data_IF_114876171724
#
_entry.id   IF_114876171724
#
_cell.length_a   1.000
_cell.length_b   1.000
_cell.length_c   1.000
_cell.angle_alpha   90.00
_cell.angle_beta   90.00
_cell.angle_gamma   90.00
#
_symmetry.space_group_name_H-M   'P 1'
#
loop_
_entity.id
_entity.type
_entity.pdbx_description
1 polymer ?
#
# COMPACT_ATOMS: atom_id res chain seq x y z
N UNK A 1 -59.35 8.11 58.94
CA UNK A 1 -58.05 9.50 59.12
C UNK A 1 -57.52 10.14 58.11
N UNK A 2 -58.02 10.48 57.26
CA UNK A 2 -58.42 11.99 57.59
C UNK A 2 -56.80 12.63 57.12
N UNK A 3 -56.53 13.52 56.35
CA UNK A 3 -56.71 14.42 55.58
C UNK A 3 -56.18 15.38 55.18
N UNK A 4 -56.44 15.72 53.43
CA UNK A 4 -55.97 17.18 52.68
C UNK A 4 -54.46 17.20 52.80
N UNK A 5 -54.41 17.26 50.97
CA UNK A 5 -53.86 19.00 50.58
C UNK A 5 -54.47 20.59 50.39
N UNK A 6 -53.75 21.75 50.14
CA UNK A 6 -53.83 21.67 49.18
C UNK A 6 -52.58 23.04 48.55
N UNK A 7 -51.89 23.35 47.30
CA UNK A 7 -52.08 24.09 46.10
C UNK A 7 -51.40 25.17 46.67
N UNK A 8 -50.65 26.39 45.46
CA UNK A 8 -50.94 26.46 44.53
C UNK A 8 -49.08 27.01 43.83
N UNK A 9 -48.56 27.14 42.46
CA UNK A 9 -47.98 28.20 42.31
C UNK A 9 -47.46 29.48 42.29
N UNK A 10 -46.30 30.41 41.48
CA UNK A 10 -46.82 30.49 39.96
C UNK A 10 -45.15 30.70 39.01
N UNK A 11 -45.78 30.57 37.79
CA UNK A 11 -45.23 31.27 36.60
C UNK A 11 -43.77 31.00 36.21
N UNK A 12 -43.51 30.22 34.61
CA UNK A 12 -42.70 30.51 33.68
C UNK A 12 -42.67 32.19 32.97
N UNK A 13 -41.40 32.44 32.32
CA UNK A 13 -41.19 31.48 31.26
C UNK A 13 -39.48 31.47 30.37
N UNK A 14 -39.09 31.33 29.69
CA UNK A 14 -39.72 31.07 28.26
C UNK A 14 -38.64 30.22 27.32
N UNK A 15 -38.86 29.48 26.33
CA UNK A 15 -38.28 29.25 24.37
C UNK A 15 -36.95 28.79 24.87
N UNK A 16 -36.29 27.67 23.59
CA UNK A 16 -36.85 27.60 22.65
C UNK A 16 -36.59 26.06 21.91
N UNK A 17 -37.71 25.65 21.29
CA UNK A 17 -37.34 24.24 20.63
C UNK A 17 -36.90 24.80 19.47
N UNK A 18 -35.84 23.64 18.35
CA UNK A 18 -36.56 22.58 17.61
C UNK A 18 -35.32 21.86 16.64
N UNK A 19 -35.69 20.97 17.19
CA UNK A 19 -35.24 19.99 15.93
C UNK A 19 -36.60 19.90 14.33
N UNK A 20 -35.88 20.33 13.63
CA UNK A 20 -36.31 19.50 12.61
C UNK A 20 -35.80 19.55 11.17
N UNK A 21 -35.51 17.89 10.56
CA UNK A 21 -35.59 17.68 9.24
C UNK A 21 -35.66 18.20 8.23
N UNK A 22 -34.67 18.43 7.02
CA UNK A 22 -35.12 18.12 5.76
C UNK A 22 -34.07 17.84 4.73
N UNK A 23 -34.30 16.86 4.08
CA UNK A 23 -33.82 16.96 2.34
C UNK A 23 -33.25 17.58 1.68
N UNK A 24 -31.99 17.64 1.10
CA UNK A 24 -31.23 17.96 -0.50
C UNK A 24 -31.81 16.90 -1.14
N UNK A 25 -33.04 16.72 -2.39
CA UNK A 25 -32.76 16.32 -3.40
C UNK A 25 -31.76 17.55 -4.22
N UNK A 26 -31.29 16.85 -5.37
CA UNK A 26 -30.98 17.57 -6.60
C UNK A 26 -31.32 16.68 -7.76
N UNK A 27 -32.27 17.03 -8.60
CA UNK A 27 -32.97 16.62 -9.62
C UNK A 27 -33.12 18.01 -10.31
N UNK A 28 -32.79 19.19 -11.42
CA UNK A 28 -33.39 17.74 -12.96
C UNK A 28 -32.70 18.42 -14.08
N UNK A 29 -32.34 17.87 -14.98
CA UNK A 29 -31.82 18.29 -16.25
C UNK A 29 -32.36 19.25 -17.24
N UNK A 30 -31.81 19.98 -17.78
CA UNK A 30 -31.98 20.57 -18.85
C UNK A 30 -31.54 20.98 -20.28
N UNK A 31 -31.64 20.17 -21.07
CA UNK A 31 -31.19 20.38 -22.84
C UNK A 31 -31.38 21.61 -23.55
N UNK A 32 -30.48 22.39 -24.38
CA UNK A 32 -31.00 22.50 -25.84
C UNK A 32 -29.51 22.99 -26.90
N UNK A 33 -29.28 21.82 -27.79
CA UNK A 33 -29.26 22.70 -29.40
C UNK A 33 -28.30 24.28 -29.30
N UNK A 34 -27.15 24.21 -29.75
CA UNK A 34 -27.36 24.45 -31.67
C UNK A 34 -26.06 24.27 -32.04
N UNK A 35 -25.60 23.89 -33.49
CA UNK A 35 -24.45 23.84 -34.81
C UNK A 35 -24.69 24.89 -35.29
N UNK A 36 -23.01 25.54 -35.15
CA UNK A 36 -22.82 26.03 -36.13
C UNK A 36 -21.07 25.80 -36.93
N UNK A 37 -21.42 24.89 -38.55
CA UNK A 37 -20.66 24.85 -39.35
C UNK A 37 -19.97 25.90 -39.44
N UNK A 38 -18.61 26.11 -39.52
CA UNK A 38 -18.11 26.96 -41.13
C UNK A 38 -16.47 26.55 -41.45
N UNK A 39 -16.97 25.60 -42.21
CA UNK A 39 -15.57 25.36 -43.31
C UNK A 39 -14.86 26.77 -43.52
N UNK A 40 -14.23 26.95 -43.78
CA UNK A 40 -12.88 27.65 -44.45
C UNK A 40 -11.54 26.90 -45.25
N UNK A 41 -12.39 26.77 -46.20
CA UNK A 41 -11.35 25.97 -47.28
C UNK A 41 -10.40 26.92 -48.43
N UNK A 42 -9.16 27.03 -47.88
CA UNK A 42 -8.21 28.10 -48.96
C UNK A 42 -7.14 27.35 -49.20
N UNK A 43 -7.43 26.71 -50.29
CA UNK A 43 -5.94 26.01 -51.25
C UNK A 43 -5.27 27.26 -51.84
N UNK A 44 -3.35 26.71 -51.86
CA UNK A 44 -2.53 26.56 -52.85
C UNK A 44 -2.50 27.75 -53.63
N UNK A 45 -1.11 28.18 -53.56
CA UNK A 45 -0.34 27.95 -54.91
C UNK A 45 1.56 28.50 -54.02
N UNK A 46 1.78 27.89 -54.61
CA UNK A 46 3.23 27.53 -54.21
C UNK A 46 4.75 28.64 -54.70
N UNK A 47 5.48 28.61 -54.38
CA UNK A 47 6.91 28.37 -54.31
C UNK A 47 7.82 27.50 -54.44
N UNK A 48 9.12 26.82 -55.03
CA UNK A 48 10.21 26.03 -54.65
C UNK A 48 11.01 27.38 -54.99
N UNK A 49 12.01 26.99 -53.74
CA UNK A 49 13.66 27.78 -53.91
C UNK A 49 14.88 26.56 -53.17
N UNK A 50 15.98 26.12 -54.30
CA UNK A 50 16.79 25.22 -53.11
C UNK A 50 17.52 26.02 -52.31
N UNK A 51 18.15 25.35 -51.00
CA UNK A 51 19.84 25.11 -51.34
C UNK A 51 20.32 23.96 -49.70
N UNK A 52 21.05 23.58 -50.26
CA UNK A 52 21.58 22.91 -49.03
C UNK A 52 22.19 23.33 -47.61
N UNK A 53 21.91 22.60 -46.71
CA UNK A 53 23.05 22.45 -45.40
C UNK A 53 22.39 21.14 -44.72
N UNK A 54 23.41 19.70 -45.01
CA UNK A 54 23.82 19.08 -44.29
C UNK A 54 22.67 18.59 -43.19
N UNK A 55 21.25 17.93 -43.97
CA UNK A 55 20.44 16.70 -43.34
C UNK A 55 21.51 15.68 -42.87
N UNK A 56 21.65 15.09 -41.25
CA UNK A 56 22.02 13.83 -41.00
C UNK A 56 21.17 12.87 -41.45
N UNK A 57 21.38 12.02 -41.92
CA UNK A 57 20.64 10.62 -42.50
C UNK A 57 19.25 10.45 -41.71
N UNK A 58 18.08 9.79 -42.25
CA UNK A 58 17.15 9.45 -40.50
C UNK A 58 17.76 8.03 -40.34
N UNK A 59 18.61 8.43 -38.79
CA UNK A 59 18.64 6.84 -38.42
C UNK A 59 17.93 5.60 -38.50
N UNK A 60 17.69 4.77 -39.47
CA UNK A 60 16.64 3.61 -39.31
C UNK A 60 15.90 3.24 -38.25
N UNK A 61 14.32 3.98 -38.31
CA UNK A 61 13.78 3.81 -37.29
C UNK A 61 13.00 2.80 -37.07
N UNK A 62 13.52 1.52 -37.10
CA UNK A 62 13.17 0.18 -36.38
C UNK A 62 13.35 -0.03 -34.90
N UNK A 63 12.86 1.18 -34.30
CA UNK A 63 12.23 0.75 -33.79
C UNK A 63 10.92 -0.07 -33.16
N UNK A 64 10.52 -1.33 -32.88
CA UNK A 64 9.35 -1.63 -33.22
C UNK A 64 7.95 -1.04 -32.39
N UNK A 65 7.05 -0.84 -33.33
CA UNK A 65 6.07 -0.14 -32.30
C UNK A 65 5.53 -0.11 -31.00
N UNK A 66 5.60 0.58 -30.09
CA UNK A 66 5.92 -0.10 -28.63
C UNK A 66 4.22 -0.06 -28.38
N UNK A 67 3.64 -1.09 -27.97
CA UNK A 67 1.99 -1.10 -27.19
C UNK A 67 2.20 -1.06 -25.79
N UNK A 68 0.97 -0.06 -25.45
CA UNK A 68 0.62 -0.06 -24.01
C UNK A 68 -0.66 -1.21 -23.75
N UNK A 69 -0.44 -1.96 -22.63
CA UNK A 69 -0.86 -2.55 -22.02
C UNK A 69 -1.95 -2.34 -20.42
N UNK A 70 -3.22 -2.10 -20.15
CA UNK A 70 -3.23 -2.00 -18.55
C UNK A 70 -4.52 -2.43 -18.06
N UNK A 71 -4.03 -2.67 -17.04
CA UNK A 71 -5.52 -3.56 -16.47
C UNK A 71 -5.62 -3.45 -14.99
N UNK A 72 -6.79 -3.44 -14.38
CA UNK A 72 -7.39 -3.01 -13.02
C UNK A 72 -7.86 -4.37 -12.46
N UNK A 73 -7.45 -4.88 -11.07
CA UNK A 73 -8.18 -5.78 -11.03
C UNK A 73 -8.07 -6.09 -9.35
N UNK A 74 -8.20 -6.74 -8.30
CA UNK A 74 -8.79 -7.21 -7.23
C UNK A 74 -7.61 -8.38 -6.65
N UNK A 75 -7.14 -7.78 -5.17
CA UNK A 75 -6.57 -8.98 -4.58
C UNK A 75 -5.77 -8.45 -3.07
N UNK A 76 -5.55 -9.19 -1.91
CA UNK A 76 -5.12 -8.59 -1.10
C UNK A 76 -6.17 -7.86 0.06
N UNK A 77 -7.07 -8.16 -0.12
CA UNK A 77 -8.09 -7.08 0.35
C UNK A 77 -8.38 -5.66 -0.17
N UNK A 78 -7.48 -5.58 -1.44
CA UNK A 78 -7.48 -4.17 -2.16
C UNK A 78 -7.74 -4.50 -3.51
N UNK A 79 -7.18 -3.15 -4.26
CA UNK A 79 -7.03 -2.74 -5.80
C UNK A 79 -5.47 -3.42 -6.17
N UNK A 80 -5.64 -3.61 -7.29
CA UNK A 80 -3.89 -3.36 -8.77
C UNK A 80 -4.04 -3.26 -9.42
N UNK A 81 -3.45 -2.75 -10.37
CA UNK A 81 -3.30 -1.90 -11.45
C UNK A 81 -1.78 -1.97 -12.17
N UNK A 82 -1.67 -2.12 -13.51
CA UNK A 82 -0.73 -2.95 -13.94
C UNK A 82 -0.68 -2.26 -15.12
N UNK A 83 0.54 -1.45 -15.92
CA UNK A 83 0.76 -0.67 -16.53
C UNK A 83 1.96 -1.43 -17.63
N UNK A 84 1.79 -1.68 -18.88
CA UNK A 84 3.22 -2.52 -19.28
C UNK A 84 3.68 -1.93 -20.93
N UNK A 85 4.51 -1.78 -21.20
CA UNK A 85 4.88 -1.67 -22.88
C UNK A 85 5.73 -2.95 -23.09
N UNK A 86 4.77 -3.11 -24.54
CA UNK A 86 5.47 -4.05 -25.03
C UNK A 86 6.04 -3.87 -26.61
N UNK A 87 6.71 -4.81 -27.44
CA UNK A 87 7.35 -4.35 -28.16
C UNK A 87 6.13 -4.99 -29.48
N UNK A 88 5.16 -4.63 -29.94
CA UNK A 88 5.46 -5.16 -31.27
C UNK A 88 5.84 -5.95 -32.47
N UNK A 89 5.12 -6.83 -32.65
CA UNK A 89 6.37 -8.30 -33.14
C UNK A 89 6.23 -7.49 -34.69
N UNK A 90 7.42 -7.60 -35.52
CA UNK A 90 7.31 -7.25 -37.19
C UNK A 90 6.66 -8.68 -37.44
N UNK A 91 5.72 -8.99 -37.44
CA UNK A 91 4.86 -10.21 -38.45
C UNK A 91 5.54 -11.27 -37.45
N UNK A 92 4.51 -12.49 -37.30
CA UNK A 92 4.16 -13.25 -36.19
C UNK A 92 3.72 -13.13 -34.62
N UNK A 93 2.66 -13.07 -34.49
CA UNK A 93 1.70 -13.19 -33.11
C UNK A 93 2.68 -13.59 -31.78
N UNK A 94 3.30 -12.18 -31.87
CA UNK A 94 4.18 -11.87 -30.55
C UNK A 94 3.00 -10.66 -29.60
N UNK A 95 2.18 -10.42 -30.05
CA UNK A 95 1.21 -9.68 -29.13
C UNK A 95 0.66 -10.38 -28.01
N UNK A 96 1.56 -10.06 -27.29
CA UNK A 96 0.95 -10.24 -25.44
C UNK A 96 -0.23 -9.92 -25.41
N UNK A 97 -0.57 -11.79 -25.33
CA UNK A 97 -2.21 -11.65 -25.09
C UNK A 97 -2.24 -10.81 -23.53
N UNK A 98 -3.20 -10.23 -23.59
CA UNK A 98 -3.65 -9.50 -22.15
C UNK A 98 -4.14 -9.57 -21.69
N UNK A 99 -5.60 -10.97 -22.35
CA UNK A 99 -5.98 -11.43 -21.44
C UNK A 99 -5.37 -12.87 -21.32
N UNK A 100 -4.50 -13.85 -21.10
CA UNK A 100 -3.63 -14.79 -20.66
C UNK A 100 -2.41 -14.03 -19.70
N UNK A 101 -1.83 -12.75 -19.90
CA UNK A 101 -1.31 -11.66 -18.76
C UNK A 101 -2.50 -11.36 -17.43
N UNK A 102 -3.18 -11.40 -17.84
CA UNK A 102 -4.60 -10.94 -16.81
C UNK A 102 -4.33 -12.60 -15.96
N UNK A 103 -4.86 -13.26 -16.62
CA UNK A 103 -4.93 -14.79 -16.01
C UNK A 103 -3.84 -15.42 -14.88
N UNK A 104 -2.64 -15.41 -15.63
CA UNK A 104 -1.62 -15.35 -15.04
C UNK A 104 -1.06 -14.52 -14.08
N UNK A 105 -1.15 -13.50 -13.82
CA UNK A 105 -1.40 -11.95 -12.83
C UNK A 105 -2.20 -12.49 -11.93
N UNK A 106 -3.55 -13.09 -11.68
CA UNK A 106 -4.84 -13.46 -10.92
C UNK A 106 -4.05 -14.92 -9.91
N UNK A 107 -3.29 -16.17 -10.86
CA UNK A 107 -3.14 -16.98 -10.58
C UNK A 107 -2.20 -16.77 -9.47
N UNK A 108 -1.37 -15.75 -10.38
CA UNK A 108 -0.08 -15.81 -9.03
C UNK A 108 -0.41 -15.15 -7.86
N UNK A 109 -1.01 -14.39 -7.69
CA UNK A 109 -1.81 -13.22 -6.61
C UNK A 109 -2.66 -14.49 -6.10
N UNK A 110 -3.16 -15.27 -6.09
CA UNK A 110 -4.09 -16.50 -5.65
C UNK A 110 -3.02 -17.24 -5.00
N UNK A 111 -1.76 -18.07 -5.83
CA UNK A 111 -0.98 -18.52 -4.82
C UNK A 111 -0.38 -17.88 -3.63
N UNK A 112 -0.26 -16.64 -3.95
CA UNK A 112 0.43 -15.90 -3.08
C UNK A 112 -0.67 -15.61 -1.68
N UNK A 113 -1.99 -15.56 -1.78
CA UNK A 113 -2.92 -15.56 -0.76
C UNK A 113 -3.43 -16.82 -0.17
N UNK A 114 -3.04 -17.46 -1.03
CA UNK A 114 -2.83 -19.61 -0.38
C UNK A 114 -1.70 -19.75 0.74
N UNK A 115 -0.91 -18.90 0.69
CA UNK A 115 0.53 -18.78 1.31
C UNK A 115 0.62 -17.43 2.49
N UNK A 116 0.02 -16.76 2.33
CA UNK A 116 0.52 -15.42 3.13
C UNK A 116 -0.78 -14.79 4.07
N UNK A 117 -1.61 -14.89 3.38
CA UNK A 117 -2.86 -14.59 4.05
C UNK A 117 -3.92 -14.99 5.46
N UNK A 118 -3.45 -14.10 6.03
CA UNK A 118 -3.99 -14.03 7.53
C UNK A 118 -5.67 -14.05 7.66
N UNK A 119 -6.64 -13.82 6.55
CA UNK A 119 -7.75 -14.07 6.36
C UNK A 119 -8.11 -15.27 5.64
N UNK A 120 -7.38 -15.94 5.22
CA UNK A 120 -7.55 -17.13 4.89
C UNK A 120 -7.48 -18.56 5.84
N UNK A 121 -8.27 -19.30 6.37
CA UNK A 121 -8.15 -20.36 7.05
C UNK A 121 -7.49 -21.43 6.54
N UNK A 122 -7.18 -21.49 5.44
CA UNK A 122 -6.39 -22.34 5.01
C UNK A 122 -5.48 -21.92 4.31
N UNK A 123 -4.74 -20.92 4.70
CA UNK A 123 -3.85 -20.69 3.66
C UNK A 123 -2.19 -21.28 4.88
N UNK A 124 -1.39 -21.35 4.29
CA UNK A 124 -0.45 -21.56 4.85
C UNK A 124 0.21 -21.06 6.64
N UNK A 125 0.31 -19.56 6.28
CA UNK A 125 0.32 -18.75 7.08
C UNK A 125 -0.96 -19.51 8.65
N UNK A 126 -2.02 -19.35 8.66
CA UNK A 126 -3.17 -19.59 9.18
C UNK A 126 -2.83 -21.10 9.81
N UNK A 127 -2.15 -22.13 8.51
CA UNK A 127 -2.37 -23.40 9.31
C UNK A 127 -0.82 -23.82 10.13
N UNK A 128 0.24 -22.52 10.25
CA UNK A 128 1.09 -21.73 10.98
C UNK A 128 1.07 -21.72 12.67
N UNK A 129 -0.17 -20.25 11.70
CA UNK A 129 -0.61 -19.56 12.99
C UNK A 129 -1.29 -21.07 14.40
N UNK A 130 -2.19 -21.90 14.01
CA UNK A 130 -2.79 -23.17 14.53
C UNK A 130 -2.07 -23.99 15.24
N UNK A 131 -0.90 -23.57 14.18
CA UNK A 131 0.33 -25.13 14.99
C UNK A 131 0.70 -25.28 16.31
N UNK A 132 0.83 -26.50 16.65
CA UNK A 132 1.26 -26.18 18.37
C UNK A 132 3.01 -25.93 18.44
N UNK A 133 3.29 -25.28 19.50
CA UNK A 133 4.76 -25.18 19.51
C UNK A 133 6.03 -26.17 19.78
N UNK A 134 7.41 -25.76 19.23
CA UNK A 134 8.35 -26.79 19.46
C UNK A 134 8.25 -27.78 18.10
N UNK A 135 7.91 -27.49 17.15
CA UNK A 135 7.30 -28.34 16.45
C UNK A 135 7.83 -27.18 14.80
N UNK A 136 8.60 -27.85 13.93
CA UNK A 136 8.68 -28.02 12.75
C UNK A 136 7.77 -28.06 11.95
N UNK A 137 7.26 -26.81 11.27
CA UNK A 137 5.76 -26.14 10.14
C UNK A 137 6.28 -26.53 8.86
N UNK A 138 6.37 -27.79 7.80
CA UNK A 138 6.73 -27.42 6.46
C UNK A 138 5.82 -26.05 5.79
N UNK A 139 6.78 -25.07 5.10
CA UNK A 139 6.10 -24.27 4.58
C UNK A 139 6.65 -24.51 3.09
N UNK A 140 6.18 -23.14 2.23
CA UNK A 140 6.92 -23.16 0.76
C UNK A 140 8.16 -22.55 0.66
N UNK A 141 9.04 -22.37 -0.02
CA UNK A 141 10.36 -21.36 -0.17
C UNK A 141 10.10 -19.93 0.27
N UNK A 142 8.88 -19.64 -1.23
CA UNK A 142 8.23 -17.91 -0.72
C UNK A 142 7.74 -17.91 0.67
N UNK A 143 7.33 -18.52 1.81
CA UNK A 143 7.05 -18.22 2.63
C UNK A 143 7.72 -17.97 3.47
N UNK A 144 8.73 -18.90 3.58
CA UNK A 144 10.14 -18.73 4.20
C UNK A 144 11.08 -17.71 3.96
N UNK A 145 11.11 -17.43 2.55
CA UNK A 145 12.28 -16.21 2.00
C UNK A 145 11.43 -14.89 2.99
N UNK A 146 10.11 -14.99 3.10
CA UNK A 146 9.66 -13.87 3.43
C UNK A 146 9.68 -13.38 4.73
N UNK A 147 9.57 -14.49 5.55
CA UNK A 147 9.93 -14.56 6.92
C UNK A 147 11.13 -14.20 7.06
N UNK A 148 12.53 -14.69 6.60
CA UNK A 148 13.64 -14.61 7.05
C UNK A 148 14.16 -13.23 6.52
N UNK A 149 13.32 -12.75 5.57
CA UNK A 149 13.57 -11.20 5.34
C UNK A 149 12.81 -10.26 7.47
N UNK A 150 11.82 -10.54 6.53
CA UNK A 150 11.15 -9.73 7.62
C UNK A 150 11.70 -9.88 8.99
N UNK A 151 12.36 -11.08 9.42
CA UNK A 151 13.40 -11.17 10.50
C UNK A 151 14.50 -10.61 10.77
N UNK A 152 14.99 -10.45 9.27
CA UNK A 152 15.87 -9.78 9.03
C UNK A 152 15.90 -8.18 9.43
N UNK A 153 14.97 -7.14 8.63
CA UNK A 153 14.49 -5.78 8.98
C UNK A 153 14.35 -6.12 10.50
N UNK A 154 13.33 -6.73 11.01
CA UNK A 154 12.89 -7.26 12.44
C UNK A 154 14.58 -6.31 13.55
N UNK A 155 15.58 -7.47 12.70
CA UNK A 155 17.17 -7.23 13.61
C UNK A 155 17.13 -5.59 13.27
N UNK A 156 17.47 -5.47 11.89
CA UNK A 156 17.77 -4.09 11.49
C UNK A 156 17.66 -2.59 11.96
N UNK A 157 15.78 -2.70 12.72
CA UNK A 157 15.23 -1.67 13.01
C UNK A 157 14.86 -2.25 14.32
N UNK A 158 15.80 -2.90 14.89
CA UNK A 158 15.98 -3.08 16.42
C UNK A 158 14.04 -3.26 16.84
N UNK A 159 13.63 -3.86 16.49
CA UNK A 159 12.35 -4.38 16.73
C UNK A 159 11.24 -3.28 16.14
N UNK A 160 11.72 -2.09 15.61
CA UNK A 160 10.17 -1.76 15.04
C UNK A 160 9.19 -2.19 13.98
N UNK A 161 9.81 -3.40 13.37
CA UNK A 161 9.25 -4.25 12.21
C UNK A 161 9.15 -5.46 13.53
N UNK A 162 8.11 -6.06 13.66
CA UNK A 162 7.54 -7.50 14.27
C UNK A 162 6.50 -7.82 13.52
N UNK A 163 6.91 -9.09 12.48
CA UNK A 163 6.00 -9.75 12.54
C UNK A 163 5.10 -10.78 13.15
N UNK A 164 5.64 -10.83 14.21
CA UNK A 164 4.71 -11.69 15.23
C UNK A 164 3.41 -10.85 16.13
N UNK A 165 3.22 -9.89 15.31
CA UNK A 165 2.20 -9.09 15.98
C UNK A 165 0.79 -9.44 16.27
N UNK A 166 0.85 -10.55 15.52
CA UNK A 166 -0.52 -11.18 15.28
C UNK A 166 -1.73 -11.79 16.08
N UNK A 167 -1.40 -11.56 17.37
CA UNK A 167 -1.84 -11.95 18.50
C UNK A 167 -2.13 -10.18 19.18
N UNK A 168 -1.80 -9.86 18.82
CA UNK A 168 -2.17 -8.04 19.08
C UNK A 168 -2.89 -7.52 18.33
N UNK A 169 -2.90 -7.79 16.30
CA UNK A 169 -3.78 -7.23 15.58
C UNK A 169 -4.97 -8.12 15.77
N UNK A 170 -5.23 -9.32 16.34
CA UNK A 170 -6.38 -10.10 16.74
C UNK A 170 -7.36 -9.53 17.91
N UNK A 171 -6.62 -8.83 18.90
CA UNK A 171 -7.08 -8.22 20.50
C UNK A 171 -7.83 -6.68 19.49
N UNK A 172 -7.06 -6.24 18.94
CA UNK A 172 -7.43 -4.70 19.06
C UNK A 172 -8.33 -4.81 17.95
N UNK A 173 -8.73 -6.04 16.66
CA UNK A 173 -10.17 -5.91 16.12
C UNK A 173 -9.41 -6.15 14.33
N UNK A 174 -8.37 -6.42 14.51
CA UNK A 174 -7.56 -6.76 13.06
C UNK A 174 -7.43 -8.07 12.94
N UNK A 175 -8.82 -8.48 12.80
CA UNK A 175 -9.09 -10.34 12.45
C UNK A 175 -10.06 -10.30 11.21
N UNK A 176 -9.66 -11.60 10.86
CA UNK A 176 -10.86 -11.96 9.43
C UNK A 176 -12.36 -11.45 9.53
N UNK A 177 -12.83 -11.61 11.28
CA UNK A 177 -14.06 -10.81 11.27
C UNK A 177 -14.20 -9.86 11.14
N UNK A 178 -13.31 -8.74 11.93
CA UNK A 178 -13.11 -7.55 11.75
C UNK A 178 -13.72 -7.09 13.00
N UNK A 179 -13.54 -7.57 14.06
CA UNK A 179 -14.72 -7.10 15.31
C UNK A 179 -13.42 -7.02 16.28
N UNK A 180 -13.73 -6.39 17.57
CA UNK A 180 -13.49 -6.61 18.89
C UNK A 180 -13.63 -7.78 19.68
N UNK A 181 -12.84 -8.89 20.00
CA UNK A 181 -13.23 -10.05 20.73
C UNK A 181 -13.93 -10.15 21.68
N UNK A 182 -13.55 -9.07 22.94
CA UNK A 182 -13.97 -8.82 23.88
C UNK A 182 -14.46 -7.28 24.37
N UNK A 183 -14.24 -6.36 23.39
CA UNK A 183 -14.24 -5.08 23.55
C UNK A 183 -12.53 -4.15 23.88
N UNK A 184 -12.35 -2.57 23.45
CA UNK A 184 -11.06 -2.83 23.83
C UNK A 184 -10.52 -3.25 24.84
N UNK A 185 -9.08 -3.67 24.45
CA UNK A 185 -8.48 -4.58 25.35
C UNK A 185 -8.11 -3.58 26.51
N UNK A 186 -7.80 -4.09 27.74
CA UNK A 186 -7.43 -3.12 28.90
C UNK A 186 -5.62 -3.90 28.80
N UNK A 187 -5.28 -3.06 29.74
CA UNK A 187 -3.71 -2.74 30.79
C UNK A 187 -3.26 -4.48 30.68
N UNK A 188 -4.13 -4.98 30.86
CA UNK A 188 -3.65 -6.66 31.65
C UNK A 188 -3.86 -7.71 30.89
N UNK A 189 -4.96 -7.36 29.87
CA UNK A 189 -5.36 -8.42 28.29
C UNK A 189 -3.61 -8.08 27.51
N UNK A 190 -3.30 -6.48 27.10
CA UNK A 190 -2.12 -6.40 26.84
C UNK A 190 -1.03 -6.89 26.95
N UNK A 191 -0.79 -7.24 28.03
CA UNK A 191 0.44 -7.70 29.06
C UNK A 191 0.42 -9.01 28.89
N UNK A 192 -0.64 -9.72 28.80
CA UNK A 192 -0.69 -11.28 28.64
C UNK A 192 -0.29 -11.40 27.02
N UNK A 193 -1.06 -10.68 26.04
CA UNK A 193 -0.89 -11.25 24.80
C UNK A 193 0.80 -10.96 24.21
N UNK A 194 1.41 -9.70 25.09
CA UNK A 194 2.75 -9.25 24.83
C UNK A 194 3.86 -10.61 24.96
N UNK A 195 3.35 -11.74 26.12
CA UNK A 195 4.45 -12.67 26.75
C UNK A 195 4.19 -13.66 25.25
N UNK A 196 3.48 -13.85 24.11
CA UNK A 196 3.33 -14.61 22.91
C UNK A 196 4.29 -13.86 21.79
N UNK A 197 4.16 -12.57 21.85
CA UNK A 197 5.07 -12.00 20.74
C UNK A 197 6.40 -11.32 21.05
N UNK A 198 7.17 -11.34 19.67
CA UNK A 198 8.52 -11.74 19.77
C UNK A 198 9.09 -12.13 18.82
N UNK A 199 9.74 -11.59 17.83
CA UNK A 199 10.68 -12.57 17.08
C UNK A 199 11.84 -13.49 17.46
N UNK A 200 12.09 -13.18 18.90
CA UNK A 200 12.80 -14.69 19.43
C UNK A 200 12.50 -15.68 19.80
N UNK A 201 10.96 -15.81 19.60
CA UNK A 201 10.08 -16.88 19.52
C UNK A 201 9.85 -17.64 17.80
N UNK A 202 10.28 -16.72 17.35
CA UNK A 202 10.40 -17.21 15.53
C UNK A 202 11.35 -17.87 15.43
N UNK A 203 11.28 -19.24 14.51
CA UNK A 203 12.82 -19.43 13.49
C UNK A 203 12.33 -19.92 12.09
N UNK A 204 13.20 -19.57 11.35
CA UNK A 204 12.69 -20.03 9.97
C UNK A 204 14.09 -20.75 9.24
N UNK A 205 14.12 -21.83 8.89
CA UNK A 205 14.68 -22.64 7.95
C UNK A 205 14.71 -22.63 6.27
N UNK A 206 15.65 -21.77 6.04
CA UNK A 206 15.61 -21.50 4.54
C UNK A 206 16.68 -22.64 3.44
N UNK A 207 16.02 -22.91 2.74
CA UNK A 207 16.53 -23.99 1.77
C UNK A 207 16.44 -25.54 1.66
N UNK A 208 16.18 -26.25 0.71
CA UNK A 208 15.90 -27.60 0.96
C UNK A 208 14.78 -28.41 1.42
N UNK A 209 14.74 -28.16 2.70
CA UNK A 209 13.41 -27.98 3.66
C UNK A 209 13.10 -26.91 4.87
N UNK A 210 12.31 -25.95 3.33
CA UNK A 210 11.44 -24.60 3.90
C UNK A 210 10.76 -24.87 5.17
N UNK A 211 11.02 -24.43 6.31
CA UNK A 211 9.88 -24.67 7.53
C UNK A 211 10.06 -23.50 8.55
N UNK A 212 8.63 -23.18 8.86
CA UNK A 212 8.73 -22.42 10.47
C UNK A 212 8.64 -22.97 11.42
N UNK A 213 9.09 -22.62 12.72
CA UNK A 213 8.81 -22.94 14.50
C UNK A 213 8.80 -21.96 14.50
N UNK A 214 7.74 -22.53 16.14
CA UNK A 214 7.64 -21.25 17.44
C UNK A 214 7.88 -22.20 18.33
N UNK A 215 8.43 -21.03 19.08
CA UNK A 215 8.67 -21.57 20.79
C UNK A 215 7.76 -21.38 21.97
N UNK A 216 7.10 -20.87 21.59
CA UNK A 216 5.67 -20.86 22.79
C UNK A 216 4.67 -20.95 21.79
N UNK A 217 3.24 -21.30 22.81
CA UNK A 217 1.80 -21.61 21.95
C UNK A 217 1.31 -20.14 22.14
N UNK A 218 0.06 -20.03 21.15
CA UNK A 218 -0.33 -18.90 20.92
C UNK A 218 0.25 -17.32 20.44
N UNK A 219 1.55 -17.77 19.28
CA UNK A 219 2.36 -16.93 19.23
C UNK A 219 1.78 -17.26 17.36
N UNK A 220 1.56 -16.27 16.97
CA UNK A 220 0.45 -15.95 15.24
C UNK A 220 1.91 -14.93 14.79
N UNK A 221 1.63 -15.07 13.34
CA UNK A 221 2.86 -14.53 12.57
C UNK A 221 1.31 -13.82 11.34
N UNK A 222 1.88 -12.27 11.63
CA UNK A 222 1.01 -11.21 10.60
C UNK A 222 2.14 -10.79 9.03
N UNK A 223 2.00 -10.82 7.97
CA UNK A 223 3.17 -10.64 7.09
C UNK A 223 2.36 -9.63 6.25
N UNK A 224 1.44 -8.83 6.56
CA UNK A 224 0.59 -7.82 6.00
C UNK A 224 1.60 -6.26 6.29
N UNK A 225 2.73 -6.38 6.69
CA UNK A 225 3.80 -4.97 6.25
C UNK A 225 4.79 -5.39 5.15
N UNK A 226 4.39 -6.66 4.74
CA UNK A 226 6.11 -7.35 3.94
C UNK A 226 5.41 -8.04 2.69
N UNK A 227 4.25 -8.77 2.55
CA UNK A 227 3.76 -9.29 1.65
C UNK A 227 2.95 -8.63 0.68
N UNK A 228 2.52 -7.60 0.45
CA UNK A 228 1.87 -6.79 -0.81
C UNK A 228 3.11 -6.25 -1.63
N UNK A 229 4.59 -6.12 -1.31
CA UNK A 229 5.56 -5.78 -1.89
C UNK A 229 6.12 -7.00 -2.35
N UNK A 230 6.05 -8.30 -1.43
CA UNK A 230 6.44 -9.62 -2.16
C UNK A 230 5.32 -9.49 -3.31
N UNK A 231 4.70 -9.60 -3.46
CA UNK A 231 4.00 -9.76 -4.37
C UNK A 231 3.93 -9.11 -5.66
N UNK A 232 4.26 -7.63 -5.53
CA UNK A 232 4.54 -6.89 -6.45
C UNK A 232 5.67 -7.20 -7.51
N UNK A 233 6.34 -7.62 -6.22
CA UNK A 233 7.83 -7.89 -6.64
C UNK A 233 8.36 -9.13 -7.97
N UNK A 234 6.74 -10.12 -7.32
CA UNK A 234 6.90 -11.65 -7.63
C UNK A 234 5.75 -10.97 -9.40
N UNK A 235 4.90 -10.55 -9.45
CA UNK A 235 4.58 -10.03 -10.89
C UNK A 235 5.37 -9.48 -11.34
N UNK A 236 6.07 -8.50 -11.20
CA UNK A 236 7.45 -7.80 -12.03
C UNK A 236 8.22 -8.84 -12.81
N UNK A 237 8.43 -10.13 -11.64
CA UNK A 237 9.51 -11.00 -12.23
C UNK A 237 8.25 -11.60 -13.25
N UNK A 238 7.14 -11.98 -13.24
CA UNK A 238 6.86 -12.56 -14.03
C UNK A 238 6.18 -12.07 -15.38
N UNK A 239 6.51 -10.56 -14.83
CA UNK A 239 5.53 -10.16 -16.57
C UNK A 239 7.10 -9.69 -17.23
N UNK A 240 8.43 -9.14 -16.66
CA UNK A 240 9.46 -9.53 -17.52
C UNK A 240 9.68 -10.86 -18.04
N UNK A 241 9.28 -11.99 -17.70
CA UNK A 241 9.44 -13.11 -18.21
C UNK A 241 8.72 -13.43 -19.08
N UNK A 242 7.42 -12.50 -19.21
CA UNK A 242 6.26 -13.46 -20.45
C UNK A 242 6.76 -12.16 -21.67
N UNK A 243 7.76 -11.14 -21.21
CA UNK A 243 8.59 -9.97 -22.38
C UNK A 243 8.33 -8.53 -22.56
N UNK A 244 7.65 -8.03 -21.71
CA UNK A 244 7.54 -6.59 -21.03
C UNK A 244 8.69 -6.17 -20.90
N UNK A 245 8.94 -5.04 -22.00
CA UNK A 245 10.43 -4.43 -21.48
C UNK A 245 10.55 -2.94 -21.10
N UNK A 246 9.35 -2.73 -20.37
CA UNK A 246 8.74 -1.53 -19.39
C UNK A 246 7.54 -1.86 -18.43
N UNK A 247 7.36 -1.10 -17.18
CA UNK A 247 6.07 -1.52 -16.82
C UNK A 247 6.02 -0.86 -15.30
N UNK A 248 5.10 -0.87 -14.92
CA UNK A 248 4.58 -0.67 -13.49
C UNK A 248 3.38 -1.43 -13.22
N UNK A 249 3.62 -1.85 -11.55
CA UNK A 249 2.75 -3.02 -10.58
C UNK A 249 2.45 -2.04 -9.66
N UNK A 250 1.11 -2.07 -9.25
CA UNK A 250 0.64 -0.84 -7.82
C UNK A 250 0.01 -2.26 -7.83
N UNK A 251 -0.23 -2.20 -6.28
CA UNK A 251 -1.24 -2.98 -5.51
C UNK A 251 -0.71 -2.04 -4.36
N UNK A 252 -2.87 -1.67 -3.90
CA UNK A 252 -2.35 -1.32 -2.48
C UNK A 252 -1.73 -0.08 -2.04
N UNK A 253 -1.04 1.25 -3.04
CA UNK A 253 -0.39 1.23 -2.73
C UNK A 253 1.37 1.38 -2.62
N UNK A 254 1.69 -0.10 -2.80
CA UNK A 254 3.12 -0.53 -3.06
C UNK A 254 3.19 -0.63 -4.40
N UNK A 255 4.25 -0.15 -5.35
CA UNK A 255 4.45 0.18 -6.73
C UNK A 255 5.66 -0.06 -6.71
N UNK A 256 5.88 -0.59 -7.95
CA UNK A 256 7.44 -0.95 -8.49
C UNK A 256 7.60 -1.17 -9.91
N UNK A 257 8.13 -0.58 -10.98
CA UNK A 257 8.55 0.07 -11.99
C UNK A 257 9.71 -0.48 -12.84
N UNK A 258 10.05 -0.66 -13.84
CA UNK A 258 10.69 -1.37 -14.68
C UNK A 258 11.03 -0.57 -15.63
N UNK A 259 12.06 -0.77 -16.70
CA UNK A 259 12.48 -0.19 -17.86
C UNK A 259 11.68 1.42 -18.04
N UNK A 260 12.06 2.25 -19.23
CA UNK A 260 11.34 3.47 -19.12
C UNK A 260 10.31 3.26 -20.09
N UNK A 261 9.77 4.88 -20.33
CA UNK A 261 8.53 4.90 -20.97
C UNK A 261 8.96 5.17 -22.63
N UNK A 262 8.17 4.43 -23.86
CA UNK A 262 9.03 4.61 -25.04
C UNK A 262 9.46 6.20 -25.27
N UNK A 263 9.06 6.96 -24.73
CA UNK A 263 9.72 8.22 -24.63
C UNK A 263 11.10 8.42 -24.40
N UNK A 264 11.96 7.51 -23.42
CA UNK A 264 12.86 7.60 -22.35
C UNK A 264 12.94 8.40 -21.64
N UNK A 265 11.74 8.37 -20.45
CA UNK A 265 11.46 9.30 -19.61
C UNK A 265 11.48 8.26 -18.50
N UNK A 266 11.84 8.48 -17.21
CA UNK A 266 11.67 7.51 -16.37
C UNK A 266 9.82 7.41 -15.61
N UNK A 267 9.77 6.36 -15.23
CA UNK A 267 8.10 6.45 -14.29
C UNK A 267 8.12 7.33 -13.28
N UNK A 268 6.41 7.89 -13.59
CA UNK A 268 6.24 9.11 -12.53
C UNK A 268 5.33 8.71 -11.81
N UNK A 269 5.57 8.66 -10.68
CA UNK A 269 4.81 8.21 -9.15
C UNK A 269 4.63 8.75 -8.34
N UNK A 270 2.83 9.45 -7.96
CA UNK A 270 2.76 10.37 -7.16
C UNK A 270 2.52 9.72 -5.41
N UNK A 271 2.78 10.36 -4.24
CA UNK A 271 3.28 10.67 -3.26
C UNK A 271 1.40 11.12 -2.84
N UNK A 272 0.73 10.68 -2.32
CA UNK A 272 -0.46 11.08 -1.56
C UNK A 272 -0.55 12.11 -0.77
N UNK A 273 -0.80 13.10 -0.82
CA UNK A 273 -1.23 14.21 0.42
C UNK A 273 -2.87 13.42 1.25
N UNK A 274 -2.08 13.27 2.55
CA UNK A 274 -3.08 12.47 3.39
C UNK A 274 -3.60 13.49 4.40
N UNK A 275 -4.25 15.02 3.73
CA UNK A 275 -4.84 15.69 4.44
C UNK A 275 -6.03 15.37 3.92
N UNK A 276 -5.90 15.52 2.53
CA UNK A 276 -7.28 15.39 1.39
C UNK A 276 -7.77 14.68 0.93
N UNK A 277 -8.94 14.63 0.91
CA UNK A 277 -9.59 13.82 0.42
C UNK A 277 -9.45 13.80 -1.19
N UNK A 278 -9.41 12.26 -1.72
CA UNK A 278 -9.30 12.93 -3.11
C UNK A 278 -7.94 12.77 -4.23
N UNK A 279 -6.80 11.85 -3.70
CA UNK A 279 -6.11 12.01 -4.77
C UNK A 279 -4.86 13.50 -4.56
N UNK A 280 -5.00 14.04 -3.98
CA UNK A 280 -4.18 14.93 -4.31
C UNK A 280 -3.19 14.37 -4.05
N UNK A 281 -1.85 14.86 -4.49
CA UNK A 281 -0.57 14.98 -4.19
C UNK A 281 0.32 15.48 -3.99
N UNK A 282 0.84 14.96 -2.88
CA UNK A 282 1.71 16.10 -2.17
C UNK A 282 3.52 16.37 -2.71
N UNK A 283 3.88 15.05 -3.33
CA UNK A 283 4.67 14.76 -4.29
C UNK A 283 5.14 14.26 -5.43
N UNK A 284 5.64 14.34 -6.66
CA UNK A 284 6.04 13.26 -7.53
C UNK A 284 7.15 12.92 -7.41
N UNK A 285 7.52 11.57 -7.82
CA UNK A 285 8.95 10.93 -7.81
C UNK A 285 9.39 10.50 -9.06
N UNK A 286 10.25 10.16 -9.76
CA UNK A 286 10.81 9.44 -10.55
C UNK A 286 11.08 8.56 -10.48
N UNK A 287 10.89 7.13 -11.06
CA UNK A 287 11.04 5.84 -10.42
C UNK A 287 12.16 5.03 -11.69
N UNK A 288 13.55 4.71 -11.39
CA UNK A 288 14.33 3.61 -12.23
C UNK A 288 14.65 2.49 -11.34
N UNK A 289 13.93 1.16 -12.58
CA UNK A 289 14.19 -0.17 -12.13
C UNK A 289 13.96 -0.12 -10.34
N UNK A 290 12.93 0.73 -9.89
CA UNK A 290 13.13 1.02 -8.28
C UNK A 290 11.57 0.89 -7.79
N UNK A 291 10.98 0.57 -6.31
CA UNK A 291 9.93 0.21 -5.91
C UNK A 291 9.42 1.75 -5.00
N UNK A 292 8.23 1.96 -4.49
CA UNK A 292 7.66 2.50 -3.74
C UNK A 292 6.65 1.90 -2.28
N UNK A 293 6.98 2.45 -1.21
CA UNK A 293 5.84 1.74 -0.51
C UNK A 293 5.52 2.86 0.44
N UNK A 294 4.24 3.36 0.60
CA UNK A 294 3.65 4.01 2.01
C UNK A 294 2.94 3.61 3.16
N UNK A 295 3.23 3.58 4.13
CA UNK A 295 2.77 3.20 5.32
C UNK A 295 2.00 4.73 5.52
N UNK A 296 0.95 4.41 6.41
CA UNK A 296 0.02 5.64 6.79
C UNK A 296 -1.41 5.38 7.48
N UNK A 297 -2.00 6.05 8.00
CA UNK A 297 -2.73 5.80 9.29
C UNK A 297 -4.17 6.01 8.18
N UNK A 298 -3.95 6.89 7.74
CA UNK A 298 -5.33 7.40 7.23
C UNK A 298 -6.22 6.72 6.12
N UNK A 299 -5.98 5.49 5.99
CA UNK A 299 -6.43 4.19 4.81
C UNK A 299 -7.33 3.05 5.71
N UNK A 300 -7.00 2.97 6.73
CA UNK A 300 -6.75 1.29 7.10
C UNK A 300 -6.90 1.79 8.95
N UNK A 301 -8.27 1.80 9.44
CA UNK A 301 -8.91 2.19 10.38
C UNK A 301 -10.06 1.52 10.84
N UNK A 302 -9.95 0.75 12.13
CA UNK A 302 -11.05 0.84 12.98
C UNK A 302 -11.94 1.39 13.58
N UNK A 303 -12.81 1.85 13.44
CA UNK A 303 -13.49 2.94 14.22
C UNK A 303 -14.32 1.99 15.34
N UNK A 304 -14.24 2.86 16.77
CA UNK A 304 -14.40 2.54 18.09
C UNK A 304 -14.86 3.66 18.77
N UNK A 305 -15.53 3.55 20.27
CA UNK A 305 -16.40 4.27 20.47
C UNK A 305 -15.66 5.39 20.57
N UNK A 306 -14.43 5.00 21.30
CA UNK A 306 -13.59 6.17 21.63
C UNK A 306 -12.85 7.09 20.51
N UNK A 307 -12.96 6.67 19.75
CA UNK A 307 -12.33 7.57 17.98
C UNK A 307 -11.62 6.42 16.91
N UNK A 308 -10.90 6.58 16.16
CA UNK A 308 -10.30 5.79 14.95
C UNK A 308 -9.20 4.94 16.16
N UNK A 309 -8.81 4.20 15.41
CA UNK A 309 -7.69 2.30 16.00
C UNK A 309 -6.51 2.59 14.78
N UNK A 310 -5.36 2.43 14.86
CA UNK A 310 -4.98 2.20 13.89
C UNK A 310 -4.05 1.28 13.84
N UNK A 311 -3.98 0.15 12.38
CA UNK A 311 -3.45 -1.03 12.61
C UNK A 311 -1.68 -1.31 12.60
N UNK A 312 -1.67 0.07 12.63
CA UNK A 312 -0.23 0.52 13.10
C UNK A 312 0.38 0.23 14.57
N UNK A 313 0.79 -0.88 15.05
CA UNK A 313 0.80 -1.35 16.44
C UNK A 313 2.04 -1.75 17.10
N UNK A 314 2.41 -0.71 17.55
CA UNK A 314 3.80 -0.67 18.32
C UNK A 314 3.97 -1.93 19.18
N UNK A 315 5.09 -2.68 18.78
CA UNK A 315 5.00 -4.40 19.48
C UNK A 315 5.57 -4.62 20.97
N UNK A 316 5.93 -3.06 21.22
CA UNK A 316 6.95 -3.17 22.30
C UNK A 316 5.99 -2.59 23.33
N UNK A 317 5.11 -1.78 23.40
CA UNK A 317 3.56 -1.50 24.16
C UNK A 317 2.06 -2.31 23.84
N UNK A 318 2.42 -2.86 22.70
CA UNK A 318 0.87 -3.53 22.54
C UNK A 318 0.12 -2.75 22.51
N UNK A 319 0.43 -1.35 21.89
CA UNK A 319 -0.66 -0.24 21.56
C UNK A 319 -1.34 0.10 19.98
N UNK A 320 -1.65 1.05 19.62
CA UNK A 320 -1.75 1.06 18.44
C UNK A 320 -1.21 2.79 18.45
N UNK A 321 -0.78 2.76 17.79
CA UNK A 321 0.17 4.02 17.45
C UNK A 321 -0.88 5.44 17.17
N UNK A 322 -0.55 6.37 17.95
CA UNK A 322 -1.47 7.51 18.34
C UNK A 322 -1.15 8.84 17.72
N UNK A 323 -0.01 8.74 17.82
CA UNK A 323 0.96 10.08 17.50
C UNK A 323 2.19 9.32 16.65
N UNK A 324 2.49 10.68 15.51
CA UNK A 324 3.38 10.63 14.59
C UNK A 324 3.59 11.23 13.40
N UNK A 325 4.44 10.64 12.51
CA UNK A 325 3.69 10.89 11.09
C UNK A 325 2.68 10.34 10.52
N UNK A 326 1.97 11.62 9.99
CA UNK A 326 0.73 10.82 8.78
C UNK A 326 1.16 9.79 7.85
N UNK A 327 2.06 9.92 6.93
CA UNK A 327 2.95 9.02 6.20
C UNK A 327 4.58 8.89 6.24
N UNK A 328 4.75 7.83 5.86
CA UNK A 328 6.21 7.26 5.53
C UNK A 328 5.85 6.69 4.39
N UNK A 329 6.83 6.91 3.73
CA UNK A 329 7.19 6.31 1.60
C UNK A 329 8.72 6.02 1.68
N UNK A 330 9.06 4.94 1.48
CA UNK A 330 10.69 4.54 1.20
C UNK A 330 10.22 4.41 -0.18
N UNK A 331 11.55 4.16 -0.51
CA UNK A 331 12.06 4.03 -2.19
C UNK A 331 12.85 2.99 -1.75
N UNK A 332 12.99 2.14 -2.47
CA UNK A 332 14.12 1.05 -2.21
C UNK A 332 14.19 0.04 -3.73
N UNK A 333 15.17 -0.97 -4.29
CA UNK A 333 15.32 -1.82 -5.40
C UNK A 333 13.85 -3.01 -5.77
N UNK A 334 13.56 -3.50 -4.47
CA UNK A 334 12.33 -4.10 -3.83
C UNK A 334 11.25 -3.88 -3.23
N UNK A 335 10.37 -3.88 -3.91
CA UNK A 335 8.77 -3.61 -3.40
C UNK A 335 8.80 -4.38 -1.98
N UNK A 336 9.31 -5.24 -2.01
CA UNK A 336 9.10 -6.00 -0.31
C UNK A 336 10.09 -5.34 0.35
N UNK A 337 11.38 -4.60 0.17
CA UNK A 337 12.23 -4.07 1.02
C UNK A 337 11.40 -2.72 1.59
N UNK A 338 10.68 -1.95 0.30
CA UNK A 338 9.96 -0.30 0.96
C UNK A 338 8.93 -0.79 1.73
N UNK A 339 7.92 -1.98 1.39
CA UNK A 339 6.97 -2.34 2.42
C UNK A 339 7.34 -2.69 3.48
N UNK A 340 8.25 -3.43 4.06
CA UNK A 340 8.51 -3.37 5.48
C UNK A 340 9.29 -1.97 5.81
N UNK A 341 10.08 -1.28 5.01
CA UNK A 341 10.91 -0.46 5.69
C UNK A 341 9.71 0.76 5.95
N UNK A 342 8.98 1.18 5.23
CA UNK A 342 7.62 1.99 5.63
C UNK A 342 7.25 1.93 6.53
N UNK A 343 6.49 0.45 6.95
CA UNK A 343 5.91 0.16 8.67
C UNK A 343 6.81 0.52 9.68
N UNK A 344 8.11 0.12 9.36
CA UNK A 344 9.29 -0.02 10.50
C UNK A 344 9.65 1.48 10.48
N UNK A 345 9.55 2.47 9.89
CA UNK A 345 9.94 3.52 9.84
C UNK A 345 9.13 4.62 10.48
N UNK A 346 7.71 4.24 9.71
CA UNK A 346 6.37 4.87 10.60
C UNK A 346 6.32 4.62 12.32
N UNK A 347 6.98 3.69 12.85
CA UNK A 347 6.84 3.12 13.93
C UNK A 347 7.85 3.66 14.77
N UNK A 348 9.15 3.89 14.08
CA UNK A 348 10.10 4.45 14.66
C UNK A 348 9.64 6.30 15.06
N UNK A 349 8.79 6.25 13.95
CA UNK A 349 8.53 8.42 14.07
C UNK A 349 9.86 8.83 13.36
N UNK A 350 9.24 10.17 13.30
CA UNK A 350 10.57 10.91 11.94
C UNK A 350 11.57 11.14 12.16
N UNK A 351 11.89 11.49 13.38
CA UNK A 351 13.21 11.72 13.86
C UNK A 351 14.15 10.40 13.62
N UNK A 352 13.59 9.72 14.66
CA UNK A 352 14.20 8.43 15.01
C UNK A 352 14.39 7.71 13.71
N UNK A 353 14.00 7.29 12.50
CA UNK A 353 13.05 6.88 11.54
C UNK A 353 14.39 7.59 10.29
N UNK A 354 14.51 8.98 10.49
CA UNK A 354 15.08 9.46 9.47
C UNK A 354 16.75 9.56 9.76
N UNK A 355 17.08 9.60 10.99
CA UNK A 355 18.64 9.23 11.75
C UNK A 355 19.05 7.93 11.66
N UNK A 356 18.20 6.92 11.36
CA UNK A 356 18.16 5.53 11.13
C UNK A 356 18.43 5.29 9.65
N UNK A 357 17.40 5.74 8.76
CA UNK A 357 17.89 5.72 7.00
C UNK A 357 18.65 6.84 6.90
N UNK A 358 19.47 7.74 7.03
CA UNK A 358 20.71 8.19 6.55
C UNK A 358 21.42 7.31 7.32
N UNK A 359 21.66 7.03 8.35
CA UNK A 359 22.74 6.04 8.78
C UNK A 359 22.85 4.86 7.91
N UNK A 360 22.15 4.11 7.41
CA UNK A 360 21.50 2.91 6.71
C UNK A 360 21.53 3.07 5.27
N UNK A 361 21.62 4.17 4.66
CA UNK A 361 21.48 4.58 3.31
C UNK A 361 19.81 4.23 2.50
N UNK A 362 18.91 4.30 3.13
CA UNK A 362 18.05 4.35 3.14
C UNK A 362 16.82 5.03 2.40
N UNK A 363 16.67 5.34 1.62
CA UNK A 363 15.04 6.45 1.04
C UNK A 363 14.49 6.21 1.67
N UNK A 364 13.87 7.72 2.34
CA UNK A 364 12.28 7.78 3.28
C UNK A 364 12.34 9.28 3.04
N UNK A 365 11.15 9.16 2.99
CA UNK A 365 10.15 10.42 2.96
C UNK A 365 8.87 10.47 4.19
N UNK A 366 8.92 11.29 5.17
CA UNK A 366 7.81 11.38 5.83
C UNK A 366 6.82 12.89 5.77
N UNK A 367 5.80 12.41 5.61
CA UNK A 367 4.67 13.37 5.97
C UNK A 367 4.19 13.84 7.24
N UNK A 368 4.02 14.98 7.57
CA UNK A 368 3.77 15.16 9.36
C UNK A 368 2.88 16.55 9.08
N UNK A 369 2.03 16.81 10.34
CA UNK A 369 1.34 18.31 10.19
C UNK A 369 2.27 19.21 11.34
N UNK A 370 2.51 19.85 10.99
CA UNK A 370 3.42 21.16 12.05
C UNK A 370 2.25 22.71 11.45
N UNK A 371 1.77 23.14 12.66
CA UNK A 371 0.63 24.35 12.75
C UNK A 371 -0.46 23.61 11.18
N UNK A 372 -1.00 22.94 11.39
CA UNK A 372 -2.31 22.97 10.50
C UNK A 372 -1.64 22.61 8.98
N UNK A 373 -0.71 22.52 8.71
CA UNK A 373 0.05 22.55 7.61
C UNK A 373 0.74 21.36 7.18
N UNK A 374 0.80 20.48 6.11
CA UNK A 374 1.81 19.67 5.49
C UNK A 374 3.13 19.89 5.91
N UNK A 375 3.92 18.97 6.34
CA UNK A 375 5.27 19.13 6.26
C UNK A 375 6.11 18.15 5.79
N UNK A 376 6.99 18.49 4.87
CA UNK A 376 7.78 17.68 4.19
C UNK A 376 8.80 16.93 5.02
N UNK A 377 9.45 16.02 5.30
CA UNK A 377 11.18 16.09 5.76
C UNK A 377 11.33 14.62 4.67
N UNK A 378 12.59 14.06 4.64
CA UNK A 378 13.50 13.45 3.71
C UNK A 378 14.95 13.03 4.48
N UNK A 379 15.13 12.08 3.96
CA UNK A 379 16.54 11.55 3.77
C UNK A 379 17.28 12.05 2.69
N UNK A 380 18.62 12.04 2.99
CA UNK A 380 19.33 12.46 1.60
C UNK A 380 19.30 11.39 0.17
N UNK A 381 19.09 10.69 0.63
CA UNK A 381 18.97 9.26 -0.02
C UNK A 381 17.68 9.46 -1.00
N UNK A 382 16.76 10.04 -0.60
CA UNK A 382 15.50 10.45 -1.40
C UNK A 382 15.56 11.74 -2.04
N UNK A 383 16.75 12.59 -2.29
CA UNK A 383 16.83 13.77 -3.07
C UNK A 383 16.81 12.99 -4.71
N UNK A 384 17.74 11.66 -5.00
CA UNK A 384 17.79 11.16 -5.93
C UNK A 384 16.57 10.40 -6.82
N UNK A 385 15.29 10.35 -6.57
CA UNK A 385 14.06 10.48 -6.66
C UNK A 385 12.94 11.92 -6.51
N UNK A 386 13.69 12.60 -5.97
CA UNK A 386 13.00 14.13 -6.54
C UNK A 386 12.67 14.91 -7.43
N UNK A 387 12.01 15.15 -8.37
CA UNK A 387 11.77 15.64 -9.83
C UNK A 387 13.24 16.53 -10.02
#
# INVERSE_FOLDING_TARGET
>A
MLSNQPQIGPQRPSRSLQSLFVYGVWLVSGVTRMARLTTLMVCFAFLAGCRDTGNPQPVSDHAGKMQSLQWDGRSMGTTYRITLWVTAGNGVDNALDQAMLEQQVEERLEQINQRMSTYRQDSELSRFNAASANQWFSVSPETADVVATALYYHKATQGALDVTIGPLMRIWGFNPQRQLVEGLPNQEQIQEVLTRVGAQHLQVRSKDRSALQKTVDGLEIDLSAIAKGYAVDQLVVLLKRAGAVGGLVEIGGEVRTWGHRPDGRLWRVGIENPLVAGRMLAQIINLDDAALATSGDYRNFHAVETGQVSHLIDPVTGLPRMTGPMSVSVCAKTCMESDALATALFLMGQEKGLAWSETHGVAAMYLTVENGRLVEKHSSRFESYLQ
#
